data_IF_970551956507
#
_entry.id   IF_970551956507
#
_cell.length_a   1.000
_cell.length_b   1.000
_cell.length_c   1.000
_cell.angle_alpha   90.00
_cell.angle_beta   90.00
_cell.angle_gamma   90.00
#
_symmetry.space_group_name_H-M   'P 1'
#
loop_
_entity.id
_entity.type
_entity.pdbx_description
1 polymer ?
#
# COMPACT_ATOMS: atom_id res chain seq x y z
N UNK A 1 -10.98 -40.44 6.41
CA UNK A 1 -10.41 -41.47 6.98
C UNK A 1 -10.21 -39.87 7.97
N UNK A 2 -10.15 -40.41 8.97
CA UNK A 2 -10.16 -39.31 10.13
C UNK A 2 -8.54 -39.66 10.50
N UNK A 3 -7.85 -38.42 10.09
CA UNK A 3 -6.63 -38.87 10.87
C UNK A 3 -6.65 -38.83 12.09
N UNK A 4 -6.24 -39.57 13.06
CA UNK A 4 -6.08 -39.69 14.24
C UNK A 4 -5.26 -38.56 14.79
N UNK A 5 -5.68 -37.86 15.63
CA UNK A 5 -4.47 -36.25 15.53
C UNK A 5 -4.52 -36.53 17.51
N UNK A 6 -3.51 -37.46 17.61
CA UNK A 6 -3.52 -37.27 19.20
C UNK A 6 -3.14 -36.06 19.89
N UNK A 7 -4.10 -36.10 20.50
CA UNK A 7 -4.60 -34.83 21.81
C UNK A 7 -3.79 -33.87 21.55
N UNK A 8 -4.05 -32.44 20.23
CA UNK A 8 -3.21 -31.49 20.64
C UNK A 8 -3.37 -30.54 21.38
N UNK A 9 -2.24 -29.79 22.03
CA UNK A 9 -2.28 -28.89 23.00
C UNK A 9 -2.57 -27.68 22.70
N UNK A 10 -2.60 -27.39 21.07
CA UNK A 10 -2.76 -25.86 20.87
C UNK A 10 -3.26 -26.19 18.97
N UNK A 11 -4.77 -25.59 19.04
CA UNK A 11 -5.93 -25.58 17.67
C UNK A 11 -5.20 -24.85 16.71
N UNK A 12 -4.61 -24.22 15.75
CA UNK A 12 -4.65 -22.95 14.71
C UNK A 12 -5.46 -22.89 13.83
N UNK A 13 -6.12 -22.59 13.37
CA UNK A 13 -6.95 -22.58 11.98
C UNK A 13 -6.06 -21.20 11.34
N UNK A 14 -5.65 -21.76 9.70
CA UNK A 14 -5.05 -21.25 8.56
C UNK A 14 -5.89 -20.90 7.23
N UNK A 15 -6.51 -19.92 7.42
CA UNK A 15 -7.29 -19.33 6.26
C UNK A 15 -7.28 -19.03 5.02
N UNK A 16 -6.93 -19.33 3.78
CA UNK A 16 -6.32 -18.74 2.91
C UNK A 16 -7.32 -18.01 2.19
N UNK A 17 -6.75 -17.31 1.88
CA UNK A 17 -7.57 -15.52 0.90
C UNK A 17 -6.68 -15.55 -0.37
N UNK A 18 -6.86 -14.74 -1.45
CA UNK A 18 -6.71 -14.32 -2.42
C UNK A 18 -5.97 -12.70 -1.80
N UNK A 19 -4.79 -12.39 -1.88
CA UNK A 19 -3.54 -13.26 -1.50
C UNK A 19 -2.76 -13.24 -0.07
N UNK A 20 -3.57 -13.96 0.77
CA UNK A 20 -2.67 -13.92 2.04
C UNK A 20 -3.24 -14.95 3.12
N UNK A 21 -2.59 -15.17 4.38
CA UNK A 21 -3.31 -15.83 5.26
C UNK A 21 -4.33 -15.40 6.55
N UNK A 22 -5.15 -15.80 6.82
CA UNK A 22 -5.51 -15.47 8.04
C UNK A 22 -5.67 -16.68 8.98
N UNK A 23 -4.81 -16.06 10.14
CA UNK A 23 -4.46 -17.19 11.21
C UNK A 23 -5.14 -16.87 12.84
N UNK A 24 -6.08 -17.98 12.65
CA UNK A 24 -7.02 -17.80 14.38
C UNK A 24 -6.59 -19.14 14.98
N UNK A 25 -6.48 -18.28 16.56
CA UNK A 25 -5.67 -19.06 17.69
C UNK A 25 -6.92 -19.05 18.23
N UNK A 26 -8.24 -20.13 18.36
CA UNK A 26 -9.38 -20.24 18.93
C UNK A 26 -9.32 -21.04 20.30
N UNK A 27 -8.02 -21.51 20.79
CA UNK A 27 -7.70 -21.86 22.02
C UNK A 27 -7.78 -20.68 23.39
N UNK A 28 -7.66 -19.13 23.21
CA UNK A 28 -6.78 -18.76 23.66
C UNK A 28 -8.36 -17.62 23.91
N UNK A 29 -9.15 -18.22 24.07
CA UNK A 29 -10.36 -17.26 24.61
C UNK A 29 -10.34 -16.77 26.18
N UNK A 30 -10.38 -14.96 26.26
CA UNK A 30 -10.52 -14.27 26.98
C UNK A 30 -12.34 -14.60 27.21
N UNK A 31 -12.73 -14.42 28.77
CA UNK A 31 -14.12 -14.37 28.79
C UNK A 31 -14.87 -13.70 28.54
N UNK A 32 -14.71 -12.63 27.36
CA UNK A 32 -15.44 -11.67 27.22
C UNK A 32 -15.08 -10.87 25.68
N UNK A 33 -13.88 -11.34 25.18
CA UNK A 33 -13.66 -10.67 24.14
C UNK A 33 -12.91 -12.28 22.55
N UNK A 34 -12.65 -12.19 21.67
CA UNK A 34 -12.30 -12.38 20.59
C UNK A 34 -11.24 -13.51 20.29
N UNK A 35 -11.52 -14.83 19.30
CA UNK A 35 -10.57 -15.35 19.77
C UNK A 35 -8.96 -14.73 19.11
N UNK A 36 -7.52 -14.74 18.99
CA UNK A 36 -6.48 -14.25 18.41
C UNK A 36 -6.77 -14.30 16.80
N UNK A 37 -6.93 -13.55 16.14
CA UNK A 37 -6.67 -13.85 14.88
C UNK A 37 -6.17 -12.64 14.46
N UNK A 38 -5.33 -12.58 13.85
CA UNK A 38 -4.54 -12.06 12.19
C UNK A 38 -4.17 -12.94 10.86
N UNK A 39 -3.97 -11.41 9.89
CA UNK A 39 -3.80 -11.52 8.78
C UNK A 39 -2.07 -11.90 8.61
N UNK A 40 -1.63 -12.64 7.68
CA UNK A 40 -0.11 -12.56 7.21
C UNK A 40 -0.03 -12.26 5.89
N UNK A 41 0.27 -11.33 5.49
CA UNK A 41 1.04 -10.88 4.13
C UNK A 41 2.31 -11.09 3.64
N UNK A 42 2.70 -11.49 2.63
CA UNK A 42 4.21 -11.72 2.54
C UNK A 42 4.30 -10.16 2.26
N UNK A 43 5.51 -9.78 2.75
CA UNK A 43 6.73 -8.11 2.59
C UNK A 43 6.81 -8.43 1.26
N UNK A 44 6.71 -7.16 0.94
CA UNK A 44 7.02 -6.70 -0.74
C UNK A 44 8.15 -6.23 -0.69
N UNK A 45 9.03 -6.75 -2.35
CA UNK A 45 10.50 -7.11 -2.05
C UNK A 45 11.26 -6.24 -1.85
N UNK A 46 10.34 -4.82 -1.66
CA UNK A 46 11.84 -3.47 -1.74
C UNK A 46 11.10 -2.93 0.05
N UNK A 47 10.74 -3.73 0.50
CA UNK A 47 10.48 -3.79 2.33
C UNK A 47 11.48 -5.13 2.84
N UNK A 48 12.07 -6.13 2.97
CA UNK A 48 12.82 -6.69 3.46
C UNK A 48 13.89 -5.55 4.15
N UNK A 49 13.84 -5.88 5.59
CA UNK A 49 15.10 -5.37 6.89
C UNK A 49 16.16 -6.27 5.93
N UNK A 50 17.65 -5.70 6.52
CA UNK A 50 19.00 -6.18 5.73
C UNK A 50 18.99 -8.03 6.93
N UNK A 51 19.35 -8.84 5.95
CA UNK A 51 18.72 -10.09 6.90
C UNK A 51 17.97 -10.85 6.21
N UNK A 52 16.54 -10.08 5.81
CA UNK A 52 15.62 -10.97 5.52
C UNK A 52 15.38 -11.74 4.01
N UNK A 53 14.55 -13.21 3.85
CA UNK A 53 14.62 -13.45 2.80
C UNK A 53 13.64 -12.79 1.71
N UNK A 54 13.92 -12.30 0.81
CA UNK A 54 12.74 -11.54 -0.54
C UNK A 54 11.67 -13.13 -0.80
N UNK A 55 10.84 -12.39 -0.85
CA UNK A 55 9.37 -13.23 -0.83
C UNK A 55 9.28 -14.37 -0.20
N UNK A 56 9.96 -14.43 1.00
CA UNK A 56 9.72 -15.22 2.13
C UNK A 56 9.30 -14.91 3.23
N UNK A 57 10.02 -13.96 3.49
CA UNK A 57 9.23 -12.46 4.93
C UNK A 57 7.61 -12.91 4.64
N UNK A 58 7.26 -12.25 6.04
CA UNK A 58 5.57 -12.23 6.07
C UNK A 58 5.48 -10.99 7.01
N UNK A 59 5.00 -10.00 7.06
CA UNK A 59 4.53 -9.07 8.25
C UNK A 59 4.31 -9.38 9.63
N UNK A 60 3.37 -10.69 9.60
CA UNK A 60 2.87 -11.58 10.93
C UNK A 60 3.20 -13.08 10.61
N UNK A 61 4.16 -13.34 11.38
CA UNK A 61 4.31 -14.89 11.65
C UNK A 61 3.89 -15.62 12.73
N UNK A 62 3.30 -16.83 11.85
CA UNK A 62 2.35 -17.90 12.92
C UNK A 62 3.92 -18.51 14.17
N UNK A 63 2.89 -18.07 15.35
CA UNK A 63 3.86 -18.58 16.50
C UNK A 63 3.70 -19.88 16.90
N UNK A 64 4.30 -21.02 17.38
CA UNK A 64 4.28 -22.03 18.02
C UNK A 64 5.44 -22.66 18.51
N UNK A 65 4.98 -23.02 19.89
CA UNK A 65 5.91 -23.05 20.79
C UNK A 65 6.40 -24.95 20.39
N UNK A 66 8.05 -25.30 20.56
CA UNK A 66 8.49 -26.30 20.11
C UNK A 66 8.28 -27.19 21.48
N UNK A 67 8.19 -28.67 20.55
CA UNK A 67 8.60 -30.06 21.49
C UNK A 67 6.60 -30.02 22.23
N UNK A 68 5.28 -29.56 20.92
CA UNK A 68 4.30 -29.44 21.35
C UNK A 68 3.44 -30.05 20.22
N UNK A 69 2.65 -30.74 20.12
CA UNK A 69 1.59 -31.43 19.32
C UNK A 69 0.44 -30.30 18.93
N UNK A 70 0.85 -30.03 17.77
CA UNK A 70 -0.23 -28.51 17.26
C UNK A 70 -0.90 -29.96 16.55
N UNK A 71 -2.63 -28.71 16.43
CA UNK A 71 -3.47 -28.86 15.35
C UNK A 71 -3.68 -27.89 14.73
N UNK A 72 -3.69 -28.15 12.96
CA UNK A 72 -3.87 -26.98 12.16
C UNK A 72 -4.85 -27.35 11.47
N UNK A 73 -5.91 -26.49 11.10
CA UNK A 73 -6.84 -26.84 10.57
C UNK A 73 -7.19 -25.60 9.49
N UNK A 74 -6.96 -26.27 8.23
CA UNK A 74 -6.58 -25.39 7.24
C UNK A 74 -8.00 -25.52 6.21
N UNK A 75 -8.37 -24.17 5.53
CA UNK A 75 -9.62 -24.09 4.74
C UNK A 75 -9.39 -22.56 3.92
N UNK A 76 -9.91 -22.22 2.99
CA UNK A 76 -10.28 -21.25 2.52
C UNK A 76 -11.80 -20.10 2.83
N UNK A 77 -11.12 -19.56 2.26
CA UNK A 77 -12.76 -18.00 2.11
C UNK A 77 -12.99 -18.04 0.98
N UNK A 78 -12.26 -18.30 -0.32
CA UNK A 78 -12.60 -17.71 -1.61
C UNK A 78 -11.95 -18.93 -2.39
N UNK A 79 -10.80 -19.17 -3.32
CA UNK A 79 -10.85 -20.31 -4.24
C UNK A 79 -9.80 -21.16 -3.29
N UNK A 80 -9.26 -22.68 -4.25
CA UNK A 80 -8.49 -23.50 -3.45
C UNK A 80 -7.23 -22.92 -3.55
N UNK A 81 -6.37 -22.82 -2.07
CA UNK A 81 -5.31 -22.14 -1.78
C UNK A 81 -4.61 -23.95 -0.86
N UNK A 82 -3.21 -24.01 -0.99
CA UNK A 82 -2.57 -25.16 0.04
C UNK A 82 -1.26 -24.53 0.36
N UNK A 83 -2.21 -25.25 2.02
CA UNK A 83 -0.98 -24.86 2.96
C UNK A 83 0.05 -25.65 3.11
N UNK A 84 1.20 -25.21 2.86
CA UNK A 84 3.02 -25.89 3.05
C UNK A 84 4.23 -25.51 3.28
N UNK A 85 4.92 -26.07 4.49
CA UNK A 85 5.47 -25.67 4.86
C UNK A 85 6.61 -27.33 5.24
N UNK A 86 7.62 -27.22 3.77
CA UNK A 86 8.42 -28.35 3.51
C UNK A 86 9.12 -29.11 4.83
N UNK A 87 10.09 -27.84 5.19
CA UNK A 87 11.08 -28.59 6.39
C UNK A 87 10.17 -28.79 7.66
N UNK A 88 9.09 -28.60 7.83
CA UNK A 88 8.53 -29.68 8.39
C UNK A 88 7.37 -30.56 7.88
N UNK A 89 7.14 -30.90 6.88
CA UNK A 89 7.27 -32.01 6.14
C UNK A 89 5.32 -31.68 6.34
N UNK A 90 4.92 -30.52 5.71
CA UNK A 90 3.20 -30.71 6.18
C UNK A 90 2.79 -30.11 4.40
N UNK A 91 1.92 -30.33 3.94
CA UNK A 91 1.12 -29.98 2.93
C UNK A 91 -0.41 -30.00 2.91
N UNK A 92 -1.08 -28.91 3.03
CA UNK A 92 -2.71 -29.40 3.51
C UNK A 92 -3.63 -28.73 2.19
N UNK A 93 -4.19 -28.92 1.57
CA UNK A 93 -4.77 -28.18 0.22
C UNK A 93 -6.33 -27.76 1.60
N UNK A 94 -6.32 -26.32 1.35
CA UNK A 94 -7.80 -25.52 1.20
C UNK A 94 -8.15 -25.26 0.16
N UNK A 95 -9.83 -26.89 0.49
CA UNK A 95 -10.54 -26.47 -0.08
C UNK A 95 -12.12 -25.95 0.18
N UNK A 96 -12.48 -25.19 -0.69
CA UNK A 96 -13.98 -24.66 -0.11
C UNK A 96 -14.94 -25.64 0.34
N UNK A 97 -15.48 -25.31 1.16
CA UNK A 97 -16.76 -26.23 1.86
C UNK A 97 -16.10 -27.46 2.48
N UNK A 98 -14.52 -27.25 3.17
CA UNK A 98 -14.06 -28.38 3.92
C UNK A 98 -13.15 -27.81 4.54
N UNK A 99 -13.32 -28.68 5.94
CA UNK A 99 -12.15 -28.05 7.14
C UNK A 99 -11.25 -29.18 6.89
N UNK A 100 -10.10 -29.02 6.32
CA UNK A 100 -8.83 -30.25 6.54
C UNK A 100 -8.15 -29.96 7.91
N UNK A 101 -7.49 -30.47 7.92
CA UNK A 101 -6.75 -31.31 9.35
C UNK A 101 -5.38 -31.68 8.94
N UNK A 102 -4.25 -31.18 9.70
CA UNK A 102 -2.78 -31.54 9.87
C UNK A 102 -2.49 -31.37 11.17
N UNK A 103 -1.63 -32.40 11.47
CA UNK A 103 -0.84 -32.44 12.78
C UNK A 103 0.16 -31.90 12.56
N UNK A 104 0.94 -31.22 13.72
CA UNK A 104 2.60 -30.41 13.27
C UNK A 104 2.84 -30.86 14.48
N UNK A 105 4.34 -31.03 14.85
CA UNK A 105 4.98 -31.22 15.69
C UNK A 105 6.99 -30.63 15.90
N UNK A 106 7.05 -29.64 16.30
CA UNK A 106 8.40 -29.34 15.78
C UNK A 106 9.53 -29.31 16.85
N UNK A 107 10.85 -30.15 16.80
CA UNK A 107 11.35 -30.22 17.63
C UNK A 107 12.37 -29.19 18.17
N UNK A 108 12.83 -28.17 16.70
CA UNK A 108 13.72 -27.56 17.61
C UNK A 108 13.08 -25.91 16.90
N UNK A 109 13.61 -24.87 18.00
CA UNK A 109 13.71 -23.68 17.71
C UNK A 109 13.73 -22.96 16.73
N UNK A 110 13.30 -22.30 15.66
CA UNK A 110 13.55 -21.29 14.78
C UNK A 110 12.68 -20.92 13.90
N UNK A 111 12.81 -20.86 12.31
CA UNK A 111 11.71 -19.74 11.62
C UNK A 111 11.65 -21.14 10.50
N UNK A 112 10.63 -21.14 9.81
CA UNK A 112 10.79 -21.96 8.74
C UNK A 112 9.27 -21.29 7.86
N UNK A 113 10.09 -21.46 6.82
CA UNK A 113 9.11 -21.13 5.54
C UNK A 113 8.51 -22.22 4.99
N UNK A 114 7.71 -21.85 4.22
CA UNK A 114 6.32 -22.17 3.22
C UNK A 114 6.10 -21.35 2.73
N UNK A 115 5.15 -21.39 1.24
CA UNK A 115 4.32 -21.50 0.43
C UNK A 115 2.86 -21.85 -0.12
N UNK A 116 2.18 -21.27 -0.68
CA UNK A 116 1.19 -21.48 -1.64
C UNK A 116 1.19 -22.57 -2.20
N UNK A 117 1.02 -24.06 -2.00
CA UNK A 117 1.14 -25.14 -3.53
C UNK A 117 0.05 -25.58 -4.39
N UNK A 118 -0.67 -24.60 -4.17
CA UNK A 118 -1.91 -24.76 -5.16
C UNK A 118 -2.21 -23.43 -5.65
N UNK A 119 -2.72 -23.66 -7.30
CA UNK A 119 -2.47 -21.86 -7.73
C UNK A 119 -4.23 -21.42 -7.50
N UNK A 120 -3.80 -20.35 -7.35
CA UNK A 120 -4.77 -19.03 -6.44
C UNK A 120 -4.83 -17.90 -7.22
N UNK A 121 -4.14 -17.84 -8.03
CA UNK A 121 -4.15 -16.70 -8.98
C UNK A 121 -3.12 -15.82 -9.27
N UNK A 122 -3.66 -14.62 -9.50
CA UNK A 122 -2.28 -13.81 -9.76
C UNK A 122 -1.23 -13.62 -9.02
N UNK A 123 -1.30 -13.00 -7.82
CA UNK A 123 -0.29 -13.46 -6.49
C UNK A 123 0.00 -14.68 -6.54
N UNK A 124 -0.59 -15.99 -6.38
CA UNK A 124 -0.41 -16.89 -5.80
C UNK A 124 1.65 -17.19 -5.47
N UNK A 125 2.41 -16.86 -6.13
CA UNK A 125 3.93 -16.53 -5.64
C UNK A 125 4.17 -15.65 -4.61
N UNK A 126 3.08 -15.07 -4.05
CA UNK A 126 3.31 -13.70 -3.28
C UNK A 126 2.28 -14.33 -1.72
N UNK A 127 1.85 -15.74 -2.00
CA UNK A 127 1.34 -15.99 -0.99
C UNK A 127 2.30 -17.11 -0.09
N UNK A 128 3.14 -16.10 0.99
CA UNK A 128 4.01 -16.87 2.16
C UNK A 128 3.40 -17.12 3.16
N UNK A 129 4.04 -18.59 3.91
CA UNK A 129 3.82 -19.00 5.24
C UNK A 129 5.16 -19.06 6.03
N UNK A 130 4.99 -18.25 7.20
CA UNK A 130 6.37 -17.98 8.03
C UNK A 130 5.57 -18.93 9.22
N UNK A 131 6.45 -19.82 9.83
CA UNK A 131 5.74 -20.31 11.58
C UNK A 131 7.32 -20.04 12.11
N UNK A 132 7.11 -19.31 13.07
CA UNK A 132 8.21 -18.86 14.17
C UNK A 132 8.09 -19.97 15.39
N UNK A 133 9.25 -20.51 15.53
CA UNK A 133 9.21 -21.77 16.56
C UNK A 133 10.04 -21.35 17.90
N UNK A 134 8.94 -21.02 19.01
CA UNK A 134 9.90 -20.45 20.41
C UNK A 134 9.68 -21.13 21.07
N UNK A 135 10.10 -21.52 22.05
CA UNK A 135 10.60 -21.95 23.79
C UNK A 135 9.26 -22.08 24.03
N UNK A 136 8.87 -22.77 24.83
CA UNK A 136 7.64 -23.36 25.51
C UNK A 136 7.52 -22.01 27.06
N UNK A 137 8.48 -21.13 27.49
CA UNK A 137 8.66 -20.60 28.09
C UNK A 137 7.94 -18.81 27.97
N UNK A 138 8.68 -18.70 26.41
CA UNK A 138 8.63 -17.67 25.99
C UNK A 138 7.39 -17.28 24.85
N UNK A 139 6.67 -18.47 24.70
CA UNK A 139 5.49 -19.01 23.61
C UNK A 139 4.84 -18.04 24.11
N UNK A 140 4.15 -17.94 26.01
CA UNK A 140 2.83 -17.24 25.99
C UNK A 140 3.52 -16.02 25.79
N UNK A 141 4.67 -14.99 25.82
CA UNK A 141 5.20 -13.70 26.08
C UNK A 141 4.39 -13.35 24.57
N UNK A 142 5.25 -13.98 23.05
CA UNK A 142 5.34 -14.00 22.60
C UNK A 142 3.97 -13.86 21.33
N UNK A 143 3.21 -14.49 21.67
CA UNK A 143 1.46 -15.32 21.59
C UNK A 143 0.82 -13.64 21.63
N UNK A 144 1.02 -12.96 23.43
CA UNK A 144 0.78 -12.16 24.06
C UNK A 144 0.70 -10.69 22.77
N UNK A 145 2.10 -10.63 22.49
CA UNK A 145 2.71 -9.48 21.87
C UNK A 145 2.49 -9.43 20.11
N UNK A 146 1.45 -10.90 19.51
CA UNK A 146 1.21 -10.88 18.42
C UNK A 146 -0.26 -9.82 18.52
N UNK A 147 -0.22 -9.82 16.66
CA UNK A 147 -1.49 -7.99 16.78
C UNK A 147 -3.05 -9.30 16.95
N UNK A 148 -3.77 -8.52 18.06
CA UNK A 148 -4.61 -9.11 18.22
C UNK A 148 -5.24 -8.18 16.73
N UNK A 149 -6.26 -8.78 15.36
CA UNK A 149 -7.07 -7.91 14.90
C UNK A 149 -8.52 -7.98 15.83
N UNK A 150 -8.87 -6.94 16.00
CA UNK A 150 -10.58 -6.72 16.16
C UNK A 150 -11.48 -6.88 14.94
N UNK A 151 -12.12 -7.19 14.54
CA UNK A 151 -12.46 -7.34 13.15
C UNK A 151 -12.76 -5.95 11.82
N UNK A 152 -12.31 -5.82 11.24
CA UNK A 152 -11.67 -4.77 10.23
C UNK A 152 -12.32 -4.78 9.43
N UNK A 153 -13.70 -3.87 9.46
CA UNK A 153 -14.52 -4.23 8.28
C UNK A 153 -14.37 -3.10 7.08
N UNK A 154 -13.59 -2.64 7.12
CA UNK A 154 -13.44 -1.87 5.93
C UNK A 154 -12.24 -1.84 4.83
N UNK A 155 -12.14 -3.03 4.32
CA UNK A 155 -11.32 -3.25 3.61
C UNK A 155 -12.26 -3.46 1.83
N UNK A 156 -13.33 -3.78 2.07
CA UNK A 156 -14.30 -3.73 1.15
C UNK A 156 -14.47 -3.32 -0.26
N UNK A 157 -15.12 -1.57 0.35
CA UNK A 157 -15.09 -0.63 -0.48
C UNK A 157 -14.98 -0.18 -2.16
N UNK A 158 -13.33 -1.08 -2.26
CA UNK A 158 -13.19 -0.30 -3.54
C UNK A 158 -13.36 -1.60 -4.79
N UNK A 159 -14.28 -2.22 -4.94
CA UNK A 159 -14.30 -3.05 -5.78
C UNK A 159 -15.80 -3.30 -6.88
N UNK A 160 -16.61 -2.45 -6.59
CA UNK A 160 -17.89 -2.50 -7.18
C UNK A 160 -18.36 -0.60 -7.94
N UNK A 161 -18.68 -0.70 -9.11
CA UNK A 161 -19.40 0.21 -9.51
C UNK A 161 -18.81 1.93 -9.88
N UNK A 162 -18.15 1.52 -11.22
CA UNK A 162 -18.58 2.70 -12.69
C UNK A 162 -19.93 2.98 -12.64
N UNK A 163 -20.86 4.01 -12.24
CA UNK A 163 -21.72 4.67 -13.14
C UNK A 163 -22.39 5.78 -12.61
N UNK A 164 -22.45 6.97 -14.06
CA UNK A 164 -23.50 8.08 -13.57
C UNK A 164 -22.85 9.28 -12.99
N UNK A 165 -22.27 10.32 -12.92
CA UNK A 165 -22.79 11.83 -13.70
C UNK A 165 -23.13 12.32 -13.05
N UNK A 166 -22.68 14.13 -12.79
CA UNK A 166 -23.34 15.09 -12.63
C UNK A 166 -22.62 16.29 -12.36
N UNK A 167 -22.30 17.65 -12.96
CA UNK A 167 -21.58 18.61 -12.79
C UNK A 167 -22.17 19.72 -11.39
N UNK A 168 -21.15 20.29 -11.18
CA UNK A 168 -21.11 21.40 -11.68
C UNK A 168 -19.86 22.46 -11.00
N UNK A 169 -19.42 23.62 -11.33
CA UNK A 169 -18.09 24.60 -11.05
C UNK A 169 -18.38 25.65 -9.69
N UNK A 170 -16.79 25.50 -9.54
CA UNK A 170 -17.15 27.30 -8.99
C UNK A 170 -15.50 27.40 -9.07
N UNK A 171 -15.11 28.50 -9.11
CA UNK A 171 -13.78 29.26 -9.75
C UNK A 171 -12.77 29.05 -8.63
N UNK A 172 -11.23 29.90 -9.24
CA UNK A 172 -10.36 29.52 -8.59
C UNK A 172 -9.64 31.11 -7.58
N UNK A 173 -9.12 30.97 -6.62
CA UNK A 173 -8.31 32.03 -5.88
C UNK A 173 -7.29 31.63 -5.71
N UNK A 174 -6.30 32.12 -6.07
CA UNK A 174 -4.69 31.70 -6.07
C UNK A 174 -4.15 32.25 -4.41
N UNK A 175 -3.35 31.37 -3.89
CA UNK A 175 -2.61 32.51 -2.63
C UNK A 175 -1.20 31.98 -2.83
N UNK A 176 -0.47 32.64 -3.02
CA UNK A 176 1.13 32.54 -3.23
C UNK A 176 2.06 31.98 -1.79
N UNK A 177 3.05 30.82 -1.55
CA UNK A 177 3.57 31.00 -0.37
C UNK A 177 4.68 30.86 -0.53
N UNK A 178 5.28 31.55 0.18
CA UNK A 178 6.77 31.79 0.39
C UNK A 178 7.42 30.73 1.46
N UNK A 179 8.68 30.08 0.92
CA UNK A 179 9.38 28.99 1.98
C UNK A 179 10.52 29.82 3.17
N UNK A 180 9.90 29.42 4.68
CA UNK A 180 11.40 29.86 5.78
C UNK A 180 12.36 28.49 5.83
N UNK A 181 13.72 29.35 5.71
CA UNK A 181 14.93 28.10 5.92
C UNK A 181 15.10 27.38 7.00
N UNK A 182 15.58 26.73 6.81
CA UNK A 182 16.14 25.98 8.48
C UNK A 182 17.33 26.47 8.91
N UNK A 183 17.11 26.69 10.49
CA UNK A 183 18.54 26.73 11.37
C UNK A 183 18.71 25.63 11.77
N UNK A 184 20.28 25.43 12.00
CA UNK A 184 20.70 23.91 12.77
C UNK A 184 20.49 23.62 14.25
N UNK A 185 20.03 22.20 14.91
CA UNK A 185 19.82 21.87 15.95
C UNK A 185 20.96 21.55 16.72
N UNK A 186 21.39 21.29 18.02
CA UNK A 186 22.60 20.64 18.31
C UNK A 186 22.12 19.57 19.20
N UNK A 187 23.18 18.31 19.42
CA UNK A 187 22.64 17.04 20.08
C UNK A 187 22.53 17.41 21.59
N UNK A 188 21.63 16.81 22.13
CA UNK A 188 21.25 16.31 23.42
C UNK A 188 21.43 14.91 23.67
N UNK A 189 22.06 14.44 24.90
CA UNK A 189 22.56 13.24 25.46
C UNK A 189 21.75 12.60 26.84
N UNK A 190 21.40 11.49 26.54
CA UNK A 190 21.12 10.23 27.82
C UNK A 190 19.54 10.35 28.79
N UNK A 191 19.50 8.77 28.24
CA UNK A 191 19.10 7.98 29.27
C UNK A 191 17.48 8.39 30.31
N UNK A 192 16.33 7.39 29.84
CA UNK A 192 15.67 6.50 31.04
C UNK A 192 14.62 5.58 30.14
N UNK A 193 14.20 4.40 30.87
CA UNK A 193 13.41 3.58 29.86
C UNK A 193 11.87 4.04 30.44
N UNK A 194 11.56 5.01 29.28
CA UNK A 194 10.03 5.42 28.96
C UNK A 194 9.44 4.01 28.08
N UNK A 195 8.56 3.78 28.46
CA UNK A 195 7.31 2.72 27.61
C UNK A 195 7.27 3.77 25.92
N UNK A 196 7.62 2.45 25.36
CA UNK A 196 7.34 3.34 23.67
C UNK A 196 6.37 4.17 23.16
N UNK A 197 5.04 3.98 24.30
CA UNK A 197 4.08 4.41 24.42
C UNK A 197 4.02 6.06 24.60
N UNK A 198 5.30 5.96 25.57
CA UNK A 198 4.73 7.27 26.45
C UNK A 198 5.75 8.26 25.56
N UNK A 199 6.86 7.89 25.16
CA UNK A 199 7.85 8.49 24.31
C UNK A 199 6.62 8.76 23.09
N UNK A 200 6.32 8.17 22.60
CA UNK A 200 5.15 8.28 21.50
C UNK A 200 4.08 9.76 21.50
N UNK A 201 3.65 9.61 22.77
CA UNK A 201 2.78 10.68 23.22
C UNK A 201 3.27 11.94 23.56
N UNK A 202 4.57 12.40 24.28
CA UNK A 202 5.08 13.06 24.24
C UNK A 202 5.40 13.88 22.44
N UNK A 203 6.10 12.91 22.12
CA UNK A 203 6.60 13.08 20.97
C UNK A 203 5.59 13.30 19.76
N UNK A 204 4.32 13.69 19.92
CA UNK A 204 3.02 14.08 19.51
C UNK A 204 2.94 15.28 19.91
N UNK A 205 3.08 15.52 20.92
CA UNK A 205 2.50 16.93 21.87
C UNK A 205 3.57 17.69 21.02
N UNK A 206 4.83 17.54 20.76
CA UNK A 206 6.15 18.42 20.74
C UNK A 206 6.36 18.84 19.08
N UNK A 207 6.53 17.47 18.41
CA UNK A 207 6.98 17.74 17.35
C UNK A 207 5.59 16.81 15.95
N UNK A 208 4.80 16.32 16.02
CA UNK A 208 4.00 15.00 15.36
C UNK A 208 2.81 16.27 14.63
N UNK A 209 2.35 17.30 16.07
CA UNK A 209 1.49 18.57 15.38
C UNK A 209 1.93 18.87 14.31
N UNK A 210 2.63 19.85 14.21
CA UNK A 210 3.62 20.65 13.35
C UNK A 210 3.54 19.81 11.71
N UNK A 211 3.81 18.80 12.23
CA UNK A 211 3.92 17.40 10.81
C UNK A 211 2.70 17.31 10.34
N UNK A 212 2.05 16.81 11.47
CA UNK A 212 0.63 16.51 10.97
C UNK A 212 -0.23 17.69 10.21
N UNK A 213 0.26 18.83 11.01
CA UNK A 213 -0.91 19.96 9.98
C UNK A 213 0.10 20.51 9.02
N UNK A 214 0.87 20.66 8.63
CA UNK A 214 1.97 21.01 7.07
C UNK A 214 1.22 19.87 6.38
N UNK A 215 1.58 18.21 6.47
CA UNK A 215 0.36 17.03 5.61
C UNK A 215 -0.73 17.50 5.59
N UNK A 216 -1.42 18.08 6.11
CA UNK A 216 -3.07 18.06 6.31
C UNK A 216 -3.24 19.45 5.13
N UNK A 217 -2.64 20.36 5.51
CA UNK A 217 -2.30 21.70 4.86
C UNK A 217 -2.32 21.32 2.97
N UNK A 218 -1.32 20.27 2.81
CA UNK A 218 -1.61 19.52 1.51
C UNK A 218 -2.07 19.01 1.11
N UNK A 219 -2.71 18.03 1.91
CA UNK A 219 -3.94 17.61 1.30
C UNK A 219 -4.71 18.69 1.26
N UNK A 220 -5.66 19.66 1.78
CA UNK A 220 -6.92 19.92 1.83
C UNK A 220 -6.26 21.01 0.47
N UNK A 221 -5.09 21.52 0.26
CA UNK A 221 -4.66 22.19 -0.94
C UNK A 221 -5.13 21.58 -2.65
N UNK A 222 -4.45 19.57 -2.49
CA UNK A 222 -4.90 19.05 -3.21
C UNK A 222 -6.89 18.97 -3.09
N UNK A 223 -7.21 18.81 -2.44
CA UNK A 223 -8.78 18.43 -2.54
C UNK A 223 -9.35 19.96 -3.04
N UNK A 224 -8.63 20.74 -2.78
CA UNK A 224 -9.48 22.39 -3.71
C UNK A 224 -8.68 22.31 -4.93
N UNK A 225 -7.50 21.70 -5.40
CA UNK A 225 -7.66 21.59 -6.88
C UNK A 225 -8.51 20.46 -7.87
N UNK A 226 -8.84 20.94 -8.69
CA UNK A 226 -9.64 20.64 -9.69
C UNK A 226 -8.87 19.36 -10.52
N UNK A 227 -7.93 19.10 -10.06
CA UNK A 227 -7.27 17.72 -10.77
C UNK A 227 -8.31 16.50 -11.58
N UNK A 228 -7.82 15.89 -12.82
CA UNK A 228 -8.13 14.97 -13.03
C UNK A 228 -7.70 13.35 -13.04
N UNK A 229 -8.64 12.57 -12.12
CA UNK A 229 -7.75 11.62 -12.23
C UNK A 229 -7.02 11.27 -10.97
N UNK A 230 -6.32 12.49 -10.52
CA UNK A 230 -5.62 12.63 -9.24
C UNK A 230 -6.99 12.72 -8.17
N UNK A 231 -6.51 11.99 -7.15
CA UNK A 231 -7.70 11.80 -6.59
C UNK A 231 -8.22 13.01 -5.88
N UNK A 232 -9.30 14.00 -5.51
CA UNK A 232 -9.62 13.95 -4.69
C UNK A 232 -10.47 13.10 -4.14
N UNK A 233 -10.07 12.75 -2.82
CA UNK A 233 -11.08 11.70 -2.27
C UNK A 233 -12.25 11.61 -2.64
N UNK A 234 -12.63 10.55 -2.72
CA UNK A 234 -14.31 10.51 -3.38
C UNK A 234 -15.16 10.99 -2.81
N UNK A 235 -15.01 11.39 -1.42
CA UNK A 235 -15.39 12.28 -0.35
C UNK A 235 -14.57 13.47 -0.34
N UNK A 236 -15.11 14.70 0.07
CA UNK A 236 -14.10 15.71 0.83
C UNK A 236 -13.59 14.77 2.33
N UNK A 237 -12.41 15.46 2.54
CA UNK A 237 -11.71 14.95 4.16
C UNK A 237 -11.58 13.13 4.36
N UNK A 238 -11.98 12.46 3.29
CA UNK A 238 -11.61 10.79 3.56
C UNK A 238 -10.34 10.58 3.64
N UNK A 239 -9.30 10.98 2.81
CA UNK A 239 -7.67 10.21 3.33
C UNK A 239 -7.58 11.39 3.85
N UNK A 240 -7.93 12.55 3.95
CA UNK A 240 -7.22 13.26 5.87
C UNK A 240 -7.50 12.18 6.44
N UNK A 241 -8.77 11.22 6.74
CA UNK A 241 -9.20 10.45 7.83
C UNK A 241 -8.59 9.24 7.58
N UNK A 242 -8.03 8.78 6.42
CA UNK A 242 -7.11 7.47 6.43
C UNK A 242 -5.90 7.92 6.84
N UNK A 243 -5.25 9.26 7.04
CA UNK A 243 -3.79 9.29 7.33
C UNK A 243 -4.08 9.94 8.44
N UNK A 244 -4.90 9.87 8.68
CA UNK A 244 -4.92 10.54 10.74
C UNK A 244 -5.02 8.73 11.46
N UNK A 245 -5.92 7.91 10.25
CA UNK A 245 -6.24 6.54 11.08
C UNK A 245 -4.99 5.70 11.11
N UNK A 246 -3.82 6.11 9.81
CA UNK A 246 -2.51 5.39 9.65
C UNK A 246 -1.73 6.23 11.42
N UNK A 247 -1.58 7.12 11.45
CA UNK A 247 -0.63 7.82 12.69
C UNK A 247 -1.22 7.53 13.64
N UNK A 248 -2.48 7.11 14.12
CA UNK A 248 -3.15 6.96 15.18
C UNK A 248 -2.75 4.80 15.38
N UNK A 249 -2.06 4.49 14.52
CA UNK A 249 -1.87 2.67 14.37
C UNK A 249 -0.55 2.81 14.75
N UNK A 250 0.52 3.88 14.44
CA UNK A 250 1.88 4.29 15.27
C UNK A 250 2.05 3.48 16.41
N UNK A 251 2.73 2.22 16.78
CA UNK A 251 3.39 1.84 18.20
C UNK A 251 4.19 2.64 18.35
N UNK A 252 5.78 3.28 17.59
CA UNK A 252 6.28 3.79 18.44
C UNK A 252 6.97 5.37 17.97
N UNK A 253 7.72 5.80 18.12
CA UNK A 253 8.29 6.91 17.25
C UNK A 253 8.97 7.14 15.59
N UNK A 254 9.73 5.56 15.64
CA UNK A 254 10.37 5.30 14.60
C UNK A 254 8.92 4.74 13.63
N UNK A 255 8.09 4.17 14.32
CA UNK A 255 6.81 3.63 12.92
C UNK A 255 5.99 4.83 12.49
N UNK A 256 5.59 6.11 13.50
CA UNK A 256 5.13 7.44 13.16
C UNK A 256 6.14 7.86 11.88
N UNK A 257 7.00 8.28 12.17
CA UNK A 257 8.02 8.95 11.00
C UNK A 257 8.00 8.18 9.99
N UNK A 258 8.19 6.78 9.72
CA UNK A 258 7.92 6.14 8.43
C UNK A 258 6.77 6.33 7.75
N UNK A 259 5.68 6.37 8.43
CA UNK A 259 4.16 6.56 8.31
C UNK A 259 4.37 7.71 7.36
N UNK A 260 4.72 9.01 8.01
CA UNK A 260 4.95 10.27 8.05
C UNK A 260 6.04 10.79 6.55
N UNK A 261 6.77 9.80 6.64
CA UNK A 261 7.55 10.30 5.35
C UNK A 261 7.01 9.30 4.21
N UNK A 262 6.42 8.05 4.24
CA UNK A 262 5.84 7.65 3.12
C UNK A 262 4.58 8.61 2.71
N UNK A 263 3.61 9.09 3.49
CA UNK A 263 2.04 9.80 3.54
C UNK A 263 2.73 11.41 2.60
N UNK A 264 3.97 11.96 3.18
CA UNK A 264 4.51 13.11 3.00
C UNK A 264 5.36 13.55 1.27
N UNK A 265 5.72 12.06 0.85
CA UNK A 265 6.23 11.29 -0.60
C UNK A 265 5.39 11.63 -1.29
N UNK A 266 4.06 10.47 -1.13
CA UNK A 266 2.72 10.83 -1.56
C UNK A 266 2.06 11.72 -2.58
N UNK A 267 1.77 12.50 -1.20
CA UNK A 267 1.63 14.22 -1.41
C UNK A 267 2.82 14.98 -2.37
N UNK A 268 3.31 14.85 -2.48
CA UNK A 268 4.40 15.77 -3.31
C UNK A 268 4.38 14.64 -4.62
N UNK A 269 4.27 13.62 -4.45
CA UNK A 269 4.40 13.04 -6.55
C UNK A 269 3.04 13.64 -7.06
N UNK A 270 1.69 13.54 -6.30
CA UNK A 270 0.65 14.03 -6.41
C UNK A 270 0.36 15.72 -6.87
N UNK A 271 0.99 16.25 -6.11
CA UNK A 271 1.35 17.49 -6.21
C UNK A 271 1.96 17.72 -7.93
N UNK A 272 3.15 16.75 -8.12
CA UNK A 272 3.38 17.28 -8.94
C UNK A 272 3.34 16.78 -10.11
N UNK A 273 2.58 15.61 -10.15
CA UNK A 273 1.43 15.63 -11.10
C UNK A 273 0.68 16.25 -11.84
N UNK A 274 -0.11 16.94 -10.40
CA UNK A 274 -1.44 18.12 -10.77
C UNK A 274 -0.95 18.95 -11.48
N UNK A 275 0.31 19.52 -11.03
CA UNK A 275 0.96 20.77 -11.67
C UNK A 275 1.56 20.45 -13.27
N UNK A 276 2.01 19.34 -13.43
CA UNK A 276 1.99 18.78 -14.82
C UNK A 276 1.13 19.16 -15.58
N UNK A 277 0.02 18.36 -15.09
CA UNK A 277 -1.59 17.84 -15.70
C UNK A 277 -2.28 19.62 -15.96
N UNK A 278 -1.81 20.98 -15.38
CA UNK A 278 -2.50 21.88 -15.25
C UNK A 278 -1.28 22.88 -16.89
N UNK A 279 -0.10 22.61 -16.96
CA UNK A 279 0.45 22.90 -17.42
C UNK A 279 0.55 22.12 -18.72
N UNK A 280 0.49 20.78 -19.26
CA UNK A 280 -0.20 20.28 -20.54
C UNK A 280 -1.33 20.55 -21.15
N UNK A 281 -2.12 20.86 -19.96
CA UNK A 281 -3.84 21.68 -20.37
C UNK A 281 -3.75 22.21 -21.13
N UNK A 282 -2.86 23.34 -20.63
CA UNK A 282 -2.90 25.02 -21.25
C UNK A 282 -2.04 25.23 -22.19
N UNK A 283 -1.14 24.45 -22.56
CA UNK A 283 -0.03 24.56 -23.57
C UNK A 283 -1.38 24.07 -24.80
N UNK A 284 -1.95 22.92 -24.72
CA UNK A 284 -2.79 22.66 -25.43
C UNK A 284 -4.21 23.46 -25.76
N UNK A 285 -4.54 23.73 -24.45
CA UNK A 285 -5.30 25.10 -25.00
C UNK A 285 -4.70 25.99 -25.85
N UNK A 286 -3.66 26.04 -25.52
CA UNK A 286 -2.90 27.58 -26.42
C UNK A 286 -3.09 26.79 -27.78
N UNK A 287 -2.88 25.92 -27.86
CA UNK A 287 -2.76 25.32 -29.75
C UNK A 287 -3.73 26.17 -30.88
N UNK A 288 -3.08 27.02 -31.90
CA UNK A 288 -4.04 26.87 -32.88
C UNK A 288 -5.01 26.49 -33.87
N UNK A 289 -4.20 25.10 -33.86
CA UNK A 289 -5.00 24.23 -34.68
C UNK A 289 -5.94 22.80 -33.67
N UNK A 290 -6.19 23.88 -32.29
CA UNK A 290 -6.50 22.73 -31.46
C UNK A 290 -8.38 22.05 -31.76
N UNK A 291 -8.58 23.25 -32.46
CA UNK A 291 -10.01 22.41 -32.72
C UNK A 291 -10.29 21.52 -33.75
N UNK A 292 -9.44 21.94 -34.70
CA UNK A 292 -8.74 20.43 -35.88
C UNK A 292 -8.66 19.24 -34.71
N UNK A 293 -7.92 19.48 -34.70
CA UNK A 293 -6.86 18.34 -33.81
C UNK A 293 -7.90 17.46 -32.40
N UNK A 294 -8.70 18.06 -32.10
CA UNK A 294 -9.82 17.27 -31.22
C UNK A 294 -11.08 16.56 -32.49
N UNK A 295 -11.44 17.41 -33.78
CA UNK A 295 -12.03 17.06 -34.21
C UNK A 295 -12.22 15.83 -35.13
N UNK A 296 -10.67 15.09 -35.22
CA UNK A 296 -9.89 14.09 -35.82
C UNK A 296 -9.73 13.00 -34.98
N UNK A 297 -9.24 13.81 -33.26
CA UNK A 297 -8.39 12.66 -32.64
C UNK A 297 -9.89 11.83 -31.94
N UNK A 298 -9.73 10.51 -31.78
CA UNK A 298 -10.50 10.07 -30.56
C UNK A 298 -10.72 10.68 -28.87
N UNK A 299 -9.53 11.40 -28.78
CA UNK A 299 -9.57 12.09 -27.30
C UNK A 299 -9.99 13.08 -27.41
N UNK A 300 -10.98 13.71 -26.36
CA UNK A 300 -11.94 15.10 -26.56
C UNK A 300 -11.95 15.48 -25.34
N UNK A 301 -10.77 15.10 -24.13
CA UNK A 301 -10.90 15.42 -22.71
C UNK A 301 -9.27 15.17 -22.58
N UNK A 302 -8.73 16.81 -22.86
CA UNK A 302 -7.57 17.24 -23.03
C UNK A 302 -6.82 16.84 -21.11
N UNK A 303 -7.38 17.01 -19.75
CA UNK A 303 -7.52 17.21 -18.65
C UNK A 303 -7.02 15.58 -18.35
N UNK A 304 -7.71 14.57 -19.01
CA UNK A 304 -7.94 13.36 -19.25
C UNK A 304 -6.67 12.44 -19.58
N UNK A 305 -6.51 12.90 -20.78
CA UNK A 305 -5.42 12.36 -21.73
C UNK A 305 -3.87 12.88 -21.25
N UNK A 306 -3.87 14.39 -20.25
CA UNK A 306 -2.66 14.99 -19.76
C UNK A 306 -2.47 13.93 -18.60
N UNK A 307 -3.37 12.90 -17.53
CA UNK A 307 -3.87 12.59 -16.88
C UNK A 307 -2.51 11.31 -17.19
N UNK A 308 -3.62 10.43 -17.96
CA UNK A 308 -3.45 8.81 -18.63
C UNK A 308 -1.86 8.98 -18.96
N UNK A 309 -1.53 10.26 -20.09
CA UNK A 309 -0.43 10.38 -20.27
C UNK A 309 1.10 10.31 -19.29
N UNK A 310 0.57 11.25 -18.11
CA UNK A 310 1.60 11.37 -16.79
C UNK A 310 1.47 10.10 -16.17
N UNK A 311 0.37 9.32 -15.92
CA UNK A 311 0.61 8.05 -15.33
C UNK A 311 1.49 6.59 -16.33
N UNK A 312 1.20 7.37 -17.52
CA UNK A 312 2.16 6.12 -18.34
C UNK A 312 3.75 6.76 -18.45
N UNK A 313 3.67 7.82 -18.75
CA UNK A 313 5.35 8.69 -18.51
C UNK A 313 6.22 8.66 -16.86
N UNK A 314 5.42 8.10 -16.01
CA UNK A 314 5.64 8.36 -14.77
C UNK A 314 5.22 6.79 -13.65
N UNK A 315 5.83 5.54 -13.34
CA UNK A 315 5.83 4.96 -12.68
C UNK A 315 4.48 5.17 -11.52
N UNK A 316 3.81 4.19 -11.24
CA UNK A 316 2.96 4.10 -10.11
C UNK A 316 3.49 4.44 -8.98
N UNK A 317 3.18 5.13 -7.90
CA UNK A 317 3.82 5.70 -6.83
C UNK A 317 3.92 4.12 -5.84
N UNK A 318 2.45 3.32 -5.88
CA UNK A 318 2.19 2.04 -5.25
C UNK A 318 3.12 1.71 -5.57
N UNK A 319 3.69 1.25 -6.55
CA UNK A 319 5.50 0.54 -7.47
C UNK A 319 6.94 0.67 -6.97
N UNK A 320 6.85 2.06 -6.15
CA UNK A 320 7.43 2.98 -5.71
C UNK A 320 8.51 2.31 -4.67
N UNK A 321 9.35 1.72 -4.43
CA UNK A 321 9.12 0.88 -3.37
C UNK A 321 10.83 0.76 -2.47
N UNK A 322 11.78 1.30 -3.01
CA UNK A 322 13.19 2.17 -2.35
C UNK A 322 13.39 3.71 -2.02
N UNK A 323 13.75 3.40 -2.06
CA UNK A 323 14.99 5.38 -1.52
C UNK A 323 14.94 5.81 -2.99
N UNK A 324 15.97 5.22 -3.52
CA UNK A 324 16.21 5.88 -4.76
C UNK A 324 15.38 5.71 -6.35
N UNK A 325 14.43 4.84 -6.13
CA UNK A 325 13.38 4.93 -7.01
C UNK A 325 12.37 5.99 -6.45
N UNK A 326 12.05 6.50 -5.15
CA UNK A 326 11.35 7.55 -4.70
C UNK A 326 12.20 8.75 -5.39
N UNK A 327 13.39 8.72 -5.60
CA UNK A 327 14.99 9.66 -5.95
C UNK A 327 14.38 10.00 -7.12
N UNK A 328 14.17 8.83 -8.20
CA UNK A 328 14.34 8.75 -9.73
C UNK A 328 12.85 9.35 -9.66
N UNK A 329 11.80 9.32 -8.99
CA UNK A 329 10.39 9.97 -9.68
C UNK A 329 10.55 10.78 -9.28
N UNK A 330 10.82 11.64 -7.60
CA UNK A 330 10.65 13.03 -7.78
C UNK A 330 11.89 13.62 -8.58
N UNK A 331 12.91 13.34 -9.07
CA UNK A 331 13.49 13.88 -10.42
C UNK A 331 13.18 13.66 -11.38
N UNK A 332 11.95 13.14 -11.51
CA UNK A 332 11.75 12.74 -13.34
C UNK A 332 10.61 13.85 -13.21
N UNK A 333 9.76 13.93 -12.12
CA UNK A 333 8.51 14.62 -12.37
C UNK A 333 9.04 16.51 -12.12
N UNK A 334 10.30 16.66 -11.48
CA UNK A 334 10.98 17.91 -11.18
C UNK A 334 11.58 18.26 -12.79
N UNK A 335 12.04 17.31 -13.43
CA UNK A 335 12.72 17.25 -14.84
C UNK A 335 11.43 18.07 -16.26
N UNK A 336 10.74 17.24 -15.81
CA UNK A 336 9.56 17.53 -16.84
C UNK A 336 8.59 18.58 -16.59
N UNK A 337 8.78 18.83 -14.95
CA UNK A 337 8.54 20.43 -14.88
C UNK A 337 9.10 22.12 -15.27
N UNK A 338 10.38 21.22 -14.79
CA UNK A 338 11.39 22.24 -15.39
C UNK A 338 11.30 22.55 -17.37
N UNK A 339 11.52 21.02 -17.70
CA UNK A 339 11.47 21.26 -19.21
C UNK A 339 10.36 22.23 -19.60
N UNK A 340 9.00 21.80 -19.05
CA UNK A 340 7.69 22.76 -19.77
C UNK A 340 8.19 24.00 -19.29
N UNK A 341 8.86 24.44 -18.07
CA UNK A 341 8.30 25.62 -17.55
C UNK A 341 9.46 26.63 -18.37
N UNK A 342 10.72 26.38 -18.92
CA UNK A 342 11.71 26.58 -19.84
C UNK A 342 11.38 26.21 -21.28
N UNK A 343 10.78 25.38 -22.10
CA UNK A 343 10.48 25.33 -22.91
C UNK A 343 8.83 25.47 -23.96
N UNK A 344 8.57 25.36 -22.96
CA UNK A 344 6.69 25.54 -23.03
C UNK A 344 6.76 24.49 -23.99
N UNK A 345 6.57 25.20 -25.86
CA UNK A 345 5.99 24.25 -26.78
C UNK A 345 7.20 23.47 -27.06
N UNK A 346 8.06 23.79 -26.91
CA UNK A 346 9.44 23.28 -27.54
C UNK A 346 9.73 22.18 -26.41
N UNK A 347 8.98 21.69 -25.43
CA UNK A 347 9.67 20.88 -24.36
C UNK A 347 9.06 19.69 -25.02
N UNK A 348 9.85 18.69 -24.72
CA UNK A 348 10.42 17.34 -25.52
C UNK A 348 9.06 16.58 -24.67
N UNK A 349 8.36 16.83 -23.28
CA UNK A 349 7.18 15.72 -22.85
C UNK A 349 6.34 16.22 -23.76
N UNK A 350 6.11 17.76 -23.66
CA UNK A 350 5.01 18.57 -24.19
C UNK A 350 4.59 17.80 -25.81
N UNK A 351 5.79 17.63 -26.67
CA UNK A 351 6.40 17.42 -27.90
C UNK A 351 5.82 15.98 -28.16
N UNK A 352 5.92 14.97 -26.91
CA UNK A 352 5.73 13.81 -26.92
C UNK A 352 3.61 13.45 -26.83
N UNK A 353 3.53 14.14 -25.61
CA UNK A 353 2.17 14.68 -25.47
C UNK A 353 1.37 15.11 -26.47
N UNK A 354 1.52 16.01 -27.57
CA UNK A 354 1.35 16.05 -28.47
C UNK A 354 1.00 15.42 -29.39
N UNK A 355 2.23 14.56 -29.87
CA UNK A 355 1.79 12.90 -30.67
C UNK A 355 0.97 12.13 -30.34
N UNK A 356 0.46 11.93 -29.19
CA UNK A 356 -1.20 11.19 -29.02
C UNK A 356 -2.18 11.94 -29.68
N UNK A 357 -1.98 12.77 -29.86
CA UNK A 357 -3.69 13.25 -30.48
C UNK A 357 -3.00 13.43 -32.41
N UNK A 358 -1.78 13.25 -32.97
CA UNK A 358 -1.69 13.27 -34.07
C UNK A 358 -0.47 12.68 -34.93
N UNK A 359 -0.29 11.38 -34.33
CA UNK A 359 0.02 10.16 -34.45
C UNK A 359 -1.44 8.92 -35.27
N UNK A 360 0.27 9.49 -36.80
CA UNK A 360 -0.63 8.88 -38.33
C UNK A 360 -0.69 6.96 -38.13
N UNK A 361 -0.25 6.53 -37.71
CA UNK A 361 0.20 4.87 -36.77
C UNK A 361 -1.33 4.35 -36.94
N UNK A 362 -1.38 5.12 -35.73
CA UNK A 362 -2.64 4.66 -34.64
C UNK A 362 -3.89 5.30 -35.86
N UNK A 363 -3.70 6.23 -35.81
CA UNK A 363 -4.77 7.19 -36.55
C UNK A 363 -5.16 6.45 -38.16
N UNK A 364 -4.22 5.58 -38.73
CA UNK A 364 -4.37 4.67 -40.12
C UNK A 364 -5.10 3.37 -39.51
N UNK A 365 -4.47 3.01 -38.38
CA UNK A 365 -4.97 1.56 -37.26
C UNK A 365 -6.79 1.72 -37.23
N UNK A 366 -6.94 2.65 -36.77
CA UNK A 366 -8.12 3.02 -36.56
C UNK A 366 -8.92 4.07 -38.29
N UNK A 367 -8.80 4.31 -39.05
CA UNK A 367 -9.28 4.71 -40.02
C UNK A 367 -9.59 6.24 -39.92
N UNK A 368 -8.81 6.93 -39.21
CA UNK A 368 -9.71 8.26 -38.48
C UNK A 368 -8.51 9.51 -39.40
N UNK A 369 -8.71 10.68 -39.92
CA UNK A 369 -8.48 11.37 -41.23
C UNK A 369 -7.14 11.31 -40.88
N UNK A 370 -6.12 11.72 -41.60
CA UNK A 370 -4.44 12.64 -41.18
C UNK A 370 -4.81 13.88 -41.06
N UNK A 371 -3.51 14.15 -39.83
CA UNK A 371 -3.82 15.49 -39.58
C UNK A 371 -3.72 16.81 -40.73
#
# INVERSE_FOLDING_TARGET
MDEVVVDPAITIKAIGHQWYWTYEYSDYNSSDEQSLTFDSYTIPEDDPELGQSRLLEVDNRVVVPEKTHLRIIVTPADVPHSWAVPSLGVKCDAVPGRLNQTSISVQREGVYYGQCSEICGTNHAFMTIVVEVVSRKDYGSRVSESPKTGVSWLRHFINVAYCDGGGNALTPTTPTIEFPTNGPISPVEESSSSSSSEELATFRNVIAANNEAELYSRITFLENQNYYGLPPQTRPGEYAAIVHNHFDQALHVRHYRRIYDQELFELQVLEGKGVLQDKLHDLMLGEPNLNRILQLSPYKNIREQAFAFIEDSTESVSALRHAFQRDIMSGTINRFMQDISEKGRHSEIYQEFYRYFTDETFRRFHGLPLP
#
